data_IF_026304926870
#
_entry.id   IF_026304926870
#
_cell.length_a   1.000
_cell.length_b   1.000
_cell.length_c   1.000
_cell.angle_alpha   90.00
_cell.angle_beta   90.00
_cell.angle_gamma   90.00
#
_symmetry.space_group_name_H-M   'P 1'
#
loop_
_entity.id
_entity.type
_entity.pdbx_description
1 polymer ?
#
# COMPACT_ATOMS: atom_id res chain seq x y z
N UNK A 1 7.38 -6.70 -53.29
CA UNK A 1 7.04 -7.08 -52.16
C UNK A 1 7.58 -6.81 -50.71
N UNK A 2 7.16 -5.44 -50.50
CA UNK A 2 7.91 -5.04 -49.07
C UNK A 2 6.95 -5.59 -48.03
N UNK A 3 7.88 -6.08 -47.39
CA UNK A 3 7.35 -6.86 -46.17
C UNK A 3 7.44 -6.02 -44.70
N UNK A 4 6.25 -5.31 -44.42
CA UNK A 4 6.70 -4.07 -43.74
C UNK A 4 6.27 -5.01 -41.65
N UNK A 5 7.59 -5.13 -41.26
CA UNK A 5 7.24 -5.73 -39.86
C UNK A 5 6.74 -4.53 -38.83
N UNK A 6 5.56 -4.65 -38.82
CA UNK A 6 5.19 -4.19 -37.49
C UNK A 6 6.08 -4.59 -36.40
N UNK A 7 7.08 -4.22 -35.73
CA UNK A 7 7.00 -4.72 -34.17
C UNK A 7 6.88 -3.52 -33.50
N UNK A 8 5.52 -4.31 -33.12
CA UNK A 8 4.59 -4.20 -31.69
C UNK A 8 5.32 -3.71 -31.16
N UNK A 9 6.24 -2.91 -30.02
CA UNK A 9 6.59 -2.93 -29.26
C UNK A 9 5.56 -2.80 -27.81
N UNK A 10 5.74 -3.73 -27.33
CA UNK A 10 5.04 -3.90 -26.09
C UNK A 10 5.75 -2.62 -24.97
N UNK A 11 4.76 -2.36 -24.37
CA UNK A 11 5.72 -1.01 -23.66
C UNK A 11 6.42 -1.74 -21.92
N UNK A 12 7.46 -1.12 -21.80
CA UNK A 12 8.25 -2.12 -20.89
C UNK A 12 7.11 -2.42 -19.53
N UNK A 13 6.64 -3.55 -19.03
CA UNK A 13 5.97 -3.74 -17.94
C UNK A 13 6.77 -2.56 -17.13
N UNK A 14 6.07 -1.71 -16.32
CA UNK A 14 6.41 -1.11 -15.32
C UNK A 14 6.77 -2.22 -14.15
N UNK A 15 8.05 -2.68 -14.32
CA UNK A 15 8.90 -3.37 -13.36
C UNK A 15 8.70 -2.15 -12.22
N UNK A 16 8.19 -3.43 -10.76
CA UNK A 16 7.76 -2.32 -9.91
C UNK A 16 9.14 -2.21 -9.05
N UNK A 17 9.76 -0.52 -9.35
CA UNK A 17 11.25 -0.30 -8.99
C UNK A 17 10.72 -0.12 -7.54
N UNK A 18 11.60 -1.36 -6.90
CA UNK A 18 11.07 -0.93 -5.34
C UNK A 18 11.65 0.33 -4.89
N UNK A 19 10.66 1.29 -4.86
CA UNK A 19 11.13 2.72 -4.66
C UNK A 19 11.08 2.56 -3.12
N UNK A 20 12.58 2.50 -2.51
CA UNK A 20 12.69 3.19 -1.10
C UNK A 20 12.85 4.37 -1.08
N UNK A 21 11.64 4.94 -0.31
CA UNK A 21 11.53 6.31 -0.17
C UNK A 21 12.64 6.69 0.97
N UNK A 22 13.51 7.86 0.58
CA UNK A 22 14.51 8.12 1.82
C UNK A 22 13.90 8.96 2.70
N UNK A 23 12.87 9.82 2.13
CA UNK A 23 12.41 11.01 3.01
C UNK A 23 10.34 10.72 2.93
N UNK A 24 9.74 11.01 4.41
CA UNK A 24 8.46 10.58 4.17
C UNK A 24 7.49 11.57 3.15
N UNK A 25 8.19 12.79 2.83
CA UNK A 25 7.83 14.08 1.70
C UNK A 25 7.44 13.04 0.84
N UNK A 26 8.36 12.51 0.04
CA UNK A 26 8.60 11.31 -1.24
C UNK A 26 7.59 10.14 -0.98
N UNK A 27 7.40 9.48 -0.16
CA UNK A 27 6.19 9.07 0.12
C UNK A 27 4.82 9.48 -0.08
N UNK A 28 4.81 10.65 0.41
CA UNK A 28 3.22 11.78 0.24
C UNK A 28 3.08 11.95 -0.69
N UNK A 29 3.82 12.60 -1.05
CA UNK A 29 3.83 12.97 -2.85
C UNK A 29 3.68 12.21 -4.11
N UNK A 30 4.75 11.16 -3.84
CA UNK A 30 4.28 10.02 -4.73
C UNK A 30 2.88 8.92 -4.63
N UNK A 31 1.78 9.17 -3.42
CA UNK A 31 0.84 8.38 -3.39
C UNK A 31 -0.34 9.13 -3.98
N UNK A 32 -0.99 8.69 -4.59
CA UNK A 32 -2.16 9.37 -4.88
C UNK A 32 -3.29 8.83 -3.93
N UNK A 33 -3.29 8.64 -2.90
CA UNK A 33 -4.29 8.38 -1.67
C UNK A 33 -3.16 7.96 -0.44
N UNK A 34 -3.98 8.60 0.14
CA UNK A 34 -3.17 8.64 1.80
C UNK A 34 -4.66 8.23 2.75
N UNK A 35 -5.15 7.34 3.55
CA UNK A 35 -6.56 7.16 4.03
C UNK A 35 -5.88 5.97 5.33
N UNK A 36 -7.11 6.29 6.40
CA UNK A 36 -7.15 5.37 7.18
C UNK A 36 -8.09 4.25 6.91
N UNK A 37 -7.84 3.47 7.13
CA UNK A 37 -9.29 2.28 7.20
C UNK A 37 -8.49 1.28 7.96
N UNK A 38 -9.88 0.12 8.15
CA UNK A 38 -10.31 -0.49 8.38
C UNK A 38 -10.35 -1.79 8.02
N UNK A 39 -10.01 -3.43 8.54
CA UNK A 39 -10.00 -4.53 7.27
C UNK A 39 -11.18 -5.01 7.99
N UNK A 40 -11.86 -5.33 7.19
CA UNK A 40 -13.49 -6.60 7.19
C UNK A 40 -12.76 -7.92 8.08
N UNK A 41 -11.61 -8.53 7.35
CA UNK A 41 -11.74 -9.95 7.39
C UNK A 41 -11.80 -10.90 6.61
N UNK A 42 -11.80 -10.05 5.30
CA UNK A 42 -12.29 -11.15 3.78
C UNK A 42 -11.09 -10.61 2.63
N UNK A 43 -10.75 -11.89 2.28
CA UNK A 43 -9.82 -11.35 1.31
C UNK A 43 -9.78 -12.32 0.14
N UNK A 44 -9.36 -12.10 -0.83
CA UNK A 44 -9.10 -12.92 -2.17
C UNK A 44 -8.47 -13.44 -2.98
N UNK A 45 -8.03 -14.34 -3.15
CA UNK A 45 -6.84 -14.76 -3.72
C UNK A 45 -7.10 -15.28 -5.49
N UNK A 46 -6.21 -14.72 -6.21
CA UNK A 46 -6.30 -15.07 -7.80
C UNK A 46 -5.07 -14.76 -8.58
N UNK A 47 -5.12 -15.11 -9.82
CA UNK A 47 -3.91 -15.12 -10.43
C UNK A 47 -4.18 -14.07 -12.18
N UNK A 48 -3.40 -13.17 -11.91
CA UNK A 48 -3.42 -12.52 -13.34
C UNK A 48 -2.12 -12.74 -14.09
N UNK A 49 -2.06 -13.09 -15.23
CA UNK A 49 -0.53 -13.45 -16.46
C UNK A 49 0.13 -14.47 -15.04
N UNK A 50 -0.05 -15.24 -14.56
CA UNK A 50 1.12 -16.44 -13.72
C UNK A 50 1.34 -15.80 -12.59
N UNK A 51 1.12 -14.35 -12.08
CA UNK A 51 1.56 -14.44 -11.10
C UNK A 51 0.29 -14.32 -9.83
N UNK A 52 0.51 -14.34 -8.84
CA UNK A 52 -0.13 -14.56 -7.67
C UNK A 52 -0.44 -13.28 -6.81
N UNK A 53 -1.80 -13.32 -7.03
CA UNK A 53 -2.15 -11.72 -6.01
C UNK A 53 -3.09 -12.01 -5.04
N UNK A 54 -3.05 -10.94 -3.93
CA UNK A 54 -3.77 -10.95 -2.78
C UNK A 54 -4.29 -10.01 -3.08
N UNK A 55 -6.06 -9.99 -2.38
CA UNK A 55 -6.76 -8.60 -2.44
C UNK A 55 -7.55 -8.62 -0.85
N UNK A 56 -7.38 -7.65 0.21
CA UNK A 56 -8.00 -7.25 1.28
C UNK A 56 -9.13 -6.04 1.19
N UNK A 57 -10.21 -6.79 1.83
CA UNK A 57 -11.37 -5.63 1.97
C UNK A 57 -11.30 -5.08 3.25
N UNK A 58 -11.20 -3.52 2.93
CA UNK A 58 -11.17 -2.69 3.99
C UNK A 58 -12.25 -1.45 4.06
N UNK A 59 -12.85 -1.14 4.84
CA UNK A 59 -13.40 0.16 5.05
C UNK A 59 -12.60 1.42 5.35
N UNK A 60 -13.04 2.78 4.61
CA UNK A 60 -11.81 4.04 4.87
C UNK A 60 -13.21 4.27 6.30
N UNK A 61 -12.18 4.67 6.93
CA UNK A 61 -12.26 5.24 8.09
C UNK A 61 -11.97 7.29 8.18
N UNK A 62 -11.07 7.28 7.34
CA UNK A 62 -11.05 8.70 6.98
C UNK A 62 -9.89 8.95 5.91
N UNK A 63 -9.85 9.71 4.69
CA UNK A 63 -9.13 10.54 3.72
C UNK A 63 -8.13 11.40 3.84
N UNK A 64 -7.00 11.15 3.96
CA UNK A 64 -5.69 12.06 4.33
C UNK A 64 -5.77 12.81 2.50
N UNK A 65 -5.51 12.34 1.70
CA UNK A 65 -5.19 12.49 0.36
C UNK A 65 -5.95 11.70 -0.71
N UNK A 66 -6.63 12.15 -1.67
CA UNK A 66 -7.23 11.76 -2.52
C UNK A 66 -8.75 11.75 -2.49
N UNK A 67 -9.54 10.86 -3.43
CA UNK A 67 -10.77 10.81 -3.38
C UNK A 67 -11.65 9.44 -2.64
N UNK A 68 -11.39 9.66 -1.76
CA UNK A 68 -12.37 8.70 -1.04
C UNK A 68 -12.96 9.01 0.02
N UNK A 69 -14.24 8.65 0.28
CA UNK A 69 -15.05 9.21 1.28
C UNK A 69 -15.19 7.69 2.27
N UNK A 70 -15.51 8.46 3.36
CA UNK A 70 -15.26 7.80 4.58
C UNK A 70 -16.56 6.98 4.42
N UNK A 71 -16.83 5.47 4.96
CA UNK A 71 -17.57 4.36 4.73
C UNK A 71 -17.51 3.44 3.71
N UNK A 72 -16.77 4.22 2.86
CA UNK A 72 -16.61 3.06 1.35
C UNK A 72 -15.84 1.87 1.40
N UNK A 73 -16.22 0.99 1.27
CA UNK A 73 -15.58 -0.25 0.94
C UNK A 73 -14.47 -0.26 -0.13
N UNK A 74 -13.45 -0.83 -0.05
CA UNK A 74 -12.19 -1.18 -0.66
C UNK A 74 -11.44 -1.77 -1.07
N UNK A 75 -10.97 -2.27 -2.06
CA UNK A 75 -9.46 -3.65 -2.03
C UNK A 75 -8.75 -2.66 -2.07
N UNK A 76 -7.61 -3.79 -1.72
CA UNK A 76 -6.44 -3.34 -1.45
C UNK A 76 -5.74 -3.94 -1.73
N UNK A 77 -5.09 -4.47 -3.20
CA UNK A 77 -4.00 -5.34 -3.60
C UNK A 77 -2.71 -5.26 -3.42
N UNK A 78 -1.88 -6.33 -3.38
CA UNK A 78 -0.96 -6.68 -3.99
C UNK A 78 -0.01 -7.87 -4.33
N UNK A 79 0.68 -8.12 -4.33
CA UNK A 79 1.26 -9.61 -4.96
C UNK A 79 1.65 -10.46 -3.87
N UNK A 80 1.27 -11.79 -4.13
CA UNK A 80 0.95 -12.73 -2.62
C UNK A 80 2.77 -12.80 -2.52
N UNK A 81 3.77 -12.75 -3.17
CA UNK A 81 5.21 -12.65 -2.44
C UNK A 81 5.19 -11.56 -1.76
N UNK A 82 4.97 -10.17 -2.23
CA UNK A 82 5.47 -9.17 -1.70
C UNK A 82 4.65 -9.09 0.39
N UNK A 83 3.25 -9.69 0.29
CA UNK A 83 2.39 -10.00 1.21
C UNK A 83 3.19 -10.90 1.88
N UNK A 84 3.70 -12.12 1.72
CA UNK A 84 4.13 -13.43 2.41
C UNK A 84 5.60 -12.73 3.19
N UNK A 85 6.49 -11.79 2.07
CA UNK A 85 7.47 -11.04 2.71
C UNK A 85 7.28 -10.56 4.03
N UNK A 86 6.23 -9.50 3.98
CA UNK A 86 5.77 -8.53 4.81
C UNK A 86 5.35 -9.70 6.23
N UNK A 87 4.93 -10.22 5.94
CA UNK A 87 4.54 -11.41 6.86
C UNK A 87 5.93 -12.07 7.76
N UNK A 88 6.52 -12.55 6.75
CA UNK A 88 7.41 -13.37 7.27
C UNK A 88 8.64 -12.58 7.94
N UNK A 89 8.62 -11.05 7.53
CA UNK A 89 10.24 -10.50 7.84
C UNK A 89 9.54 -8.86 8.24
N UNK A 90 8.12 -8.62 8.87
CA UNK A 90 7.67 -7.28 9.66
C UNK A 90 8.14 -7.59 10.95
N UNK A 91 8.67 -6.28 11.52
CA UNK A 91 9.09 -5.51 12.64
C UNK A 91 8.70 -6.48 14.12
N UNK A 92 7.59 -6.61 13.94
CA UNK A 92 7.05 -7.48 14.93
C UNK A 92 6.56 -8.73 14.41
N UNK A 93 6.86 -10.06 15.19
CA UNK A 93 6.91 -11.48 14.24
C UNK A 93 5.43 -11.63 14.04
N UNK A 94 3.87 -10.83 14.31
CA UNK A 94 3.15 -11.43 14.14
C UNK A 94 2.19 -10.06 13.16
N UNK A 95 3.05 -9.82 12.14
CA UNK A 95 1.98 -8.85 11.38
C UNK A 95 1.56 -10.03 10.23
N UNK A 96 0.08 -9.94 10.72
CA UNK A 96 -0.79 -10.42 10.01
C UNK A 96 -2.02 -9.14 9.43
N UNK A 97 -2.63 -8.98 8.81
CA UNK A 97 -4.24 -8.45 8.61
C UNK A 97 -5.13 -9.37 9.40
N UNK A 98 -5.53 -8.62 11.11
CA UNK A 98 -6.19 -9.18 11.92
C UNK A 98 -7.79 -8.23 11.20
N UNK A 99 -8.91 -8.90 11.45
CA UNK A 99 -10.27 -8.05 11.37
C UNK A 99 -9.86 -7.45 12.70
N UNK A 100 -10.92 -5.66 11.90
CA UNK A 100 -10.89 -5.00 13.02
C UNK A 100 -9.75 -4.17 13.35
N UNK A 101 -8.16 -4.71 12.82
CA UNK A 101 -7.13 -3.78 12.63
C UNK A 101 -7.14 -2.44 11.87
N UNK A 102 -6.76 -1.45 12.25
CA UNK A 102 -6.95 -0.15 11.78
C UNK A 102 -4.83 0.28 11.57
N UNK A 103 -5.47 0.66 9.97
CA UNK A 103 -4.06 1.10 9.21
C UNK A 103 -4.09 2.70 8.24
N UNK A 104 -2.99 3.18 8.48
CA UNK A 104 -2.68 4.67 7.52
C UNK A 104 -2.18 3.84 6.36
N UNK A 105 -2.74 3.85 5.16
CA UNK A 105 -1.85 3.37 3.92
C UNK A 105 -1.35 4.54 3.17
N UNK A 106 -0.54 3.84 2.23
CA UNK A 106 -0.21 5.16 1.05
C UNK A 106 -0.50 4.19 0.02
N UNK A 107 -1.26 5.04 -0.96
CA UNK A 107 -1.70 3.82 -2.00
C UNK A 107 -1.17 4.44 -3.84
N UNK A 108 -0.87 3.90 -4.28
CA UNK A 108 -0.38 4.48 -5.58
C UNK A 108 -1.94 3.95 -6.68
N UNK A 109 -2.31 4.31 -7.91
CA UNK A 109 -3.07 4.21 -8.81
C UNK A 109 -3.96 3.44 -8.48
N UNK A 110 -5.26 3.38 -9.74
CA UNK A 110 -6.35 2.41 -9.91
C UNK A 110 -5.21 0.95 -10.52
N UNK A 111 -5.60 -0.09 -9.91
CA UNK A 111 -5.71 -1.03 -11.19
C UNK A 111 -6.22 -0.92 -12.43
N UNK A 112 -5.91 -1.54 -13.36
CA UNK A 112 -6.53 -1.35 -14.96
C UNK A 112 -7.64 -1.88 -14.52
N UNK A 113 -9.20 -1.85 -14.77
CA UNK A 113 -10.05 -2.54 -14.67
C UNK A 113 -10.62 -3.81 -14.82
N UNK A 114 -10.27 -4.10 -16.35
CA UNK A 114 -10.03 -5.41 -16.98
C UNK A 114 -9.22 -6.42 -16.80
N UNK A 115 -8.42 -6.54 -15.88
CA UNK A 115 -7.65 -7.53 -15.76
C UNK A 115 -7.83 -8.27 -14.32
N UNK A 116 -9.09 -7.56 -13.56
CA UNK A 116 -9.12 -7.80 -12.08
C UNK A 116 -10.14 -8.61 -12.32
N UNK A 117 -10.92 -9.61 -11.70
CA UNK A 117 -12.12 -10.18 -11.27
C UNK A 117 -12.94 -9.05 -10.84
N UNK A 118 -14.12 -9.27 -11.32
CA UNK A 118 -15.46 -7.92 -11.27
C UNK A 118 -16.01 -7.73 -9.90
N UNK A 119 -15.54 -8.35 -9.56
CA UNK A 119 -15.44 -7.95 -7.42
C UNK A 119 -14.89 -6.98 -7.25
N UNK A 120 -13.28 -7.07 -8.00
CA UNK A 120 -12.31 -6.35 -7.30
C UNK A 120 -12.30 -5.08 -8.29
N UNK A 121 -13.59 -4.70 -8.77
CA UNK A 121 -13.38 -3.56 -9.40
C UNK A 121 -12.89 -2.06 -8.30
N UNK A 122 -12.25 -1.07 -8.94
CA UNK A 122 -11.56 -0.01 -8.53
C UNK A 122 -10.42 -0.25 -7.38
N UNK A 123 -10.06 -1.69 -7.27
CA UNK A 123 -8.68 -1.86 -6.31
C UNK A 123 -7.81 -1.04 -6.55
N UNK A 124 -7.15 -0.79 -5.33
CA UNK A 124 -5.78 0.29 -5.08
C UNK A 124 -4.46 -0.61 -4.95
N UNK A 125 -3.83 0.18 -5.27
CA UNK A 125 -1.98 -1.05 -4.75
C UNK A 125 -1.57 -0.35 -3.73
N UNK A 126 -1.19 -1.15 -2.94
CA UNK A 126 -0.46 -0.44 -2.28
C UNK A 126 1.16 0.23 -2.67
N UNK A 127 1.50 1.33 -2.32
CA UNK A 127 2.83 2.17 -3.00
C UNK A 127 4.23 1.22 -2.48
N UNK A 128 4.27 0.64 -3.55
CA UNK A 128 5.87 -0.51 -3.44
C UNK A 128 6.58 0.29 -3.00
N UNK A 129 6.49 1.06 -2.19
CA UNK A 129 7.77 1.79 -1.17
C UNK A 129 7.68 1.11 0.11
N UNK A 130 8.90 1.38 0.77
CA UNK A 130 9.06 0.56 2.30
C UNK A 130 9.34 1.98 3.05
N UNK A 131 8.35 2.27 3.66
CA UNK A 131 7.27 1.99 4.56
C UNK A 131 5.93 2.37 4.09
N UNK A 132 4.90 2.02 3.57
CA UNK A 132 3.78 2.77 2.88
C UNK A 132 2.47 1.62 3.93
N UNK A 133 2.21 1.22 4.97
CA UNK A 133 1.71 0.64 5.83
C UNK A 133 2.22 0.68 7.47
N UNK A 134 0.92 1.58 7.76
CA UNK A 134 1.28 1.81 9.26
C UNK A 134 0.27 1.38 10.04
N UNK A 135 0.20 0.34 10.69
CA UNK A 135 -0.75 -0.04 11.93
C UNK A 135 -0.96 0.77 13.10
N UNK A 136 -2.35 1.19 12.99
CA UNK A 136 -2.56 1.78 14.35
C UNK A 136 -2.39 0.42 15.50
N UNK A 137 -1.87 0.84 16.44
CA UNK A 137 -1.96 -0.10 18.06
C UNK A 137 -2.16 0.58 18.92
N UNK A 138 -3.74 1.27 19.26
CA UNK A 138 -3.88 1.59 20.61
C UNK A 138 -3.83 3.16 19.98
N UNK A 139 -2.53 3.83 20.69
CA UNK A 139 -1.99 5.23 20.63
C UNK A 139 -0.84 5.52 19.64
N UNK A 140 -0.51 4.26 19.09
CA UNK A 140 1.09 4.20 18.85
C UNK A 140 0.90 3.83 17.37
N UNK A 141 1.45 4.05 16.53
CA UNK A 141 1.86 3.75 14.76
C UNK A 141 3.20 2.71 15.11
N UNK A 142 2.96 1.22 14.34
CA UNK A 142 3.44 0.09 14.31
C UNK A 142 3.51 0.49 12.52
N UNK A 143 5.00 0.94 12.31
CA UNK A 143 5.30 0.72 10.96
C UNK A 143 5.62 -0.25 10.38
N UNK A 144 5.12 -0.80 9.30
CA UNK A 144 5.33 -2.40 8.74
C UNK A 144 6.31 -2.00 7.75
N UNK A 145 7.39 -3.47 8.11
CA UNK A 145 8.90 -2.84 7.47
C UNK A 145 9.31 -4.27 6.96
N UNK A 146 9.96 -4.77 6.11
CA UNK A 146 10.50 -5.92 6.34
C UNK A 146 12.19 -5.25 7.58
N UNK A 147 12.33 -6.39 8.66
CA UNK A 147 13.09 -5.91 9.65
C UNK A 147 14.48 -5.94 8.85
N UNK A 148 14.76 -6.51 7.68
CA UNK A 148 15.84 -6.31 6.98
C UNK A 148 16.75 -4.96 6.57
N UNK A 149 15.14 -3.95 6.77
CA UNK A 149 15.04 -3.02 6.00
C UNK A 149 15.33 -1.87 7.03
N UNK A 150 14.93 -2.10 8.31
CA UNK A 150 14.73 -1.05 9.27
C UNK A 150 16.40 -0.37 9.30
N UNK A 151 17.61 -0.91 9.20
CA UNK A 151 18.74 -0.52 9.69
C UNK A 151 18.64 0.56 8.15
N UNK A 152 18.72 0.57 7.42
CA UNK A 152 18.36 1.72 5.94
C UNK A 152 17.29 2.60 5.72
N UNK A 153 16.38 2.60 6.87
CA UNK A 153 15.32 3.53 7.20
C UNK A 153 15.95 4.97 7.13
N UNK A 154 15.43 5.87 6.12
CA UNK A 154 16.22 7.38 7.02
C UNK A 154 15.42 7.57 8.26
N UNK A 155 16.31 8.73 9.34
CA UNK A 155 15.84 9.26 10.61
C UNK A 155 14.23 9.72 10.51
N UNK A 156 14.07 9.67 9.64
CA UNK A 156 12.57 10.56 8.88
C UNK A 156 11.88 9.45 9.57
N UNK A 157 11.69 8.30 8.25
CA UNK A 157 11.05 6.95 8.86
C UNK A 157 11.31 6.66 10.41
N UNK A 158 12.88 6.64 10.94
CA UNK A 158 13.01 5.89 12.44
C UNK A 158 11.95 6.37 13.42
N UNK A 159 12.18 7.68 13.50
CA UNK A 159 11.16 9.03 14.36
C UNK A 159 9.29 8.49 14.28
N UNK A 160 8.79 7.71 12.73
CA UNK A 160 8.13 7.42 13.37
C UNK A 160 7.63 5.99 13.91
N UNK A 161 8.98 5.82 14.14
CA UNK A 161 8.51 4.27 15.23
C UNK A 161 8.09 5.18 16.64
N UNK A 162 7.27 4.14 16.67
CA UNK A 162 6.31 4.55 17.89
C UNK A 162 6.16 5.83 18.34
N UNK A 163 5.48 6.82 17.27
CA UNK A 163 5.04 7.38 17.17
C UNK A 163 3.53 7.95 17.83
N UNK A 164 3.00 9.04 18.36
CA UNK A 164 1.17 8.73 18.29
C UNK A 164 0.96 8.58 17.88
N UNK A 165 -0.21 8.22 17.10
CA UNK A 165 -1.46 8.27 16.39
C UNK A 165 -1.75 9.90 15.71
N UNK A 166 -1.81 10.45 16.92
CA UNK A 166 -2.74 11.66 16.66
C UNK A 166 -1.48 12.60 16.15
N UNK A 167 -0.61 12.83 16.69
CA UNK A 167 0.44 13.90 16.08
C UNK A 167 1.14 13.29 14.67
N UNK A 168 1.24 12.26 14.34
CA UNK A 168 1.41 11.49 12.58
C UNK A 168 -0.29 12.20 12.06
N UNK A 169 -0.71 11.77 12.53
CA UNK A 169 -2.44 12.43 11.93
C UNK A 169 -2.05 14.17 11.24
N UNK A 170 -1.97 15.16 12.71
CA UNK A 170 -1.91 16.22 12.68
C UNK A 170 -0.60 16.33 11.44
N UNK A 171 0.34 16.00 11.28
CA UNK A 171 1.32 16.08 10.10
C UNK A 171 1.19 15.48 9.04
N UNK A 172 -0.08 14.30 8.42
CA UNK A 172 -1.08 14.21 7.08
C UNK A 172 -1.30 15.48 7.31
N UNK A 173 -2.35 15.98 8.10
CA UNK A 173 -3.16 16.96 7.76
C UNK A 173 -2.63 18.35 7.27
N UNK A 174 -1.16 18.43 8.11
CA UNK A 174 -0.76 19.91 7.50
C UNK A 174 0.08 19.79 6.12
N UNK A 175 0.25 18.99 5.48
CA UNK A 175 0.99 18.57 4.08
C UNK A 175 0.01 18.55 3.14
N UNK A 176 -1.21 18.64 3.72
CA UNK A 176 -2.37 19.11 2.52
C UNK A 176 -2.61 20.54 2.42
N UNK A 177 -2.49 21.35 3.14
CA UNK A 177 -2.25 22.50 2.96
C UNK A 177 -0.98 23.58 1.99
#
# INVERSE_FOLDING_TARGET
MIIFIFQCSIPPSRESQNLNYKIFDDLHNSSDRIIEIKYLGDNLEYKIDEEDFVSFNFIVLRSFKGTSDEGDEIFITMKKNNYLSLINFATNSEFMFNKDDTFIVFLMGRAKENRYPKELKGTLWINNGDPSIFKINKHFLDVIVNRNRISILSDDFRRLLNLEVNIFIDELERMQN
#
